data_IF_216511687994
#
_entry.id   IF_216511687994
#
_cell.length_a   1.000
_cell.length_b   1.000
_cell.length_c   1.000
_cell.angle_alpha   90.00
_cell.angle_beta   90.00
_cell.angle_gamma   90.00
#
_symmetry.space_group_name_H-M   'P 1'
#
loop_
_entity.id
_entity.type
_entity.pdbx_description
1 polymer ?
#
# COMPACT_ATOMS: atom_id res chain seq x y z
N UNK A 1 5.55 15.97 46.90
CA UNK A 1 5.79 16.37 45.82
C UNK A 1 5.81 14.83 44.39
N UNK A 2 4.94 14.90 43.83
CA UNK A 2 4.75 12.88 42.85
C UNK A 2 5.87 13.31 41.65
N UNK A 3 7.11 13.18 41.88
CA UNK A 3 7.51 12.77 40.47
C UNK A 3 7.01 11.72 39.47
N UNK A 4 6.36 11.87 38.66
CA UNK A 4 6.15 11.12 37.76
C UNK A 4 7.23 9.97 37.15
N UNK A 5 6.98 8.85 36.99
CA UNK A 5 7.92 8.19 36.34
C UNK A 5 7.16 7.76 35.03
N UNK A 6 8.08 8.87 34.45
CA UNK A 6 8.12 8.75 32.90
C UNK A 6 8.44 7.35 31.90
N UNK A 7 7.17 6.76 32.34
CA UNK A 7 7.68 4.92 31.67
C UNK A 7 8.20 5.41 30.50
N UNK A 8 9.24 4.89 29.93
CA UNK A 8 9.99 4.73 28.81
C UNK A 8 8.90 3.59 27.76
N UNK A 9 8.16 4.81 27.19
CA UNK A 9 7.44 3.50 25.85
C UNK A 9 8.90 2.76 25.27
N UNK A 10 9.08 1.93 25.35
CA UNK A 10 9.84 1.07 24.70
C UNK A 10 9.17 0.99 23.49
N UNK A 11 10.35 1.01 22.25
CA UNK A 11 9.46 0.83 21.37
C UNK A 11 9.40 -0.25 20.74
N UNK A 12 7.93 -0.27 20.53
CA UNK A 12 7.25 -1.39 20.03
C UNK A 12 7.57 -1.13 18.37
N UNK A 13 8.83 -1.67 18.12
CA UNK A 13 8.67 -1.95 16.65
C UNK A 13 7.18 -2.84 15.76
N UNK A 14 6.08 -2.16 15.77
CA UNK A 14 5.40 -3.09 15.64
C UNK A 14 5.57 -4.09 14.22
N UNK A 15 5.53 -5.23 14.86
CA UNK A 15 6.20 -6.59 13.80
C UNK A 15 5.72 -6.21 12.49
N UNK A 16 6.51 -5.36 11.76
CA UNK A 16 5.87 -5.36 10.46
C UNK A 16 5.76 -6.73 9.82
N UNK A 17 4.57 -6.76 8.86
CA UNK A 17 4.22 -8.32 8.59
C UNK A 17 5.32 -8.67 7.60
N UNK A 18 5.17 -10.36 7.14
CA UNK A 18 6.11 -10.48 6.02
C UNK A 18 5.23 -9.95 4.74
N UNK A 19 4.09 -9.74 4.42
CA UNK A 19 3.43 -9.04 3.36
C UNK A 19 3.97 -7.89 3.25
N UNK A 20 4.03 -6.76 4.49
CA UNK A 20 4.44 -5.11 4.43
C UNK A 20 5.65 -5.49 3.67
N UNK A 21 6.48 -6.36 4.70
CA UNK A 21 7.93 -6.16 4.03
C UNK A 21 8.39 -6.37 2.57
N UNK A 22 7.61 -7.47 1.91
CA UNK A 22 7.95 -8.24 0.47
C UNK A 22 7.27 -6.66 -0.48
N UNK A 23 6.02 -6.06 -0.08
CA UNK A 23 5.52 -5.64 -0.98
C UNK A 23 6.25 -3.44 -0.32
N UNK A 24 6.76 -3.10 0.62
CA UNK A 24 7.85 -2.14 0.54
C UNK A 24 8.42 -2.71 0.58
N UNK A 25 9.88 -3.53 -0.04
CA UNK A 25 10.78 -3.94 -0.70
C UNK A 25 10.58 -4.20 -2.12
N UNK A 26 9.72 -3.85 -2.48
CA UNK A 26 9.14 -3.46 -3.89
C UNK A 26 8.64 -1.84 -4.17
N UNK A 27 8.08 -1.04 -3.44
CA UNK A 27 7.94 -0.25 -3.04
C UNK A 27 8.43 1.05 -2.85
N UNK A 28 9.70 0.92 -1.97
CA UNK A 28 10.79 1.70 -1.71
C UNK A 28 12.13 1.44 -2.50
N UNK A 29 12.39 2.28 -3.21
CA UNK A 29 13.67 2.57 -4.20
C UNK A 29 14.71 3.64 -3.37
N UNK A 30 16.02 2.90 -3.28
CA UNK A 30 16.88 4.11 -2.45
C UNK A 30 16.87 5.55 -2.97
N UNK A 31 16.54 5.74 -4.33
CA UNK A 31 16.20 7.23 -4.74
C UNK A 31 14.80 7.28 -4.48
N UNK A 32 13.95 7.43 -3.74
CA UNK A 32 12.56 7.11 -2.94
C UNK A 32 12.89 7.82 -1.98
N UNK A 33 11.78 8.76 -1.71
CA UNK A 33 11.58 8.91 -0.04
C UNK A 33 10.88 7.34 0.13
N UNK A 34 10.86 7.20 1.73
CA UNK A 34 10.40 5.71 1.81
C UNK A 34 9.37 5.78 2.53
N UNK A 35 8.21 5.32 1.67
CA UNK A 35 6.99 5.19 2.31
C UNK A 35 6.61 4.05 3.12
N UNK A 36 5.95 3.79 4.49
CA UNK A 36 5.12 3.11 5.45
C UNK A 36 4.22 2.21 4.58
N UNK A 37 4.16 1.11 5.65
CA UNK A 37 2.82 0.31 4.74
C UNK A 37 1.12 1.14 5.42
N UNK A 38 1.31 1.32 6.38
CA UNK A 38 -0.08 2.23 7.08
C UNK A 38 -0.17 3.52 6.13
N UNK A 39 0.91 4.06 5.38
CA UNK A 39 0.49 5.58 4.41
C UNK A 39 0.69 5.03 3.64
N UNK A 40 0.96 3.83 3.12
CA UNK A 40 0.51 3.38 1.88
C UNK A 40 -0.87 2.68 1.30
N UNK A 41 -1.15 2.09 2.42
CA UNK A 41 -2.77 1.88 2.93
C UNK A 41 -3.49 2.68 2.73
N UNK A 42 -3.02 4.20 3.45
CA UNK A 42 -4.16 5.03 3.36
C UNK A 42 -4.37 5.61 2.43
N UNK A 43 -2.93 6.05 1.40
CA UNK A 43 -2.99 6.48 0.11
C UNK A 43 -4.09 5.86 -1.02
N UNK A 44 -4.03 4.56 -0.67
CA UNK A 44 -4.78 3.26 -1.53
C UNK A 44 -6.32 3.88 -1.35
N UNK A 45 -6.83 3.98 0.30
CA UNK A 45 -8.22 4.12 0.39
C UNK A 45 -8.29 5.42 0.07
N UNK A 46 -7.81 6.59 0.26
CA UNK A 46 -7.96 7.95 0.41
C UNK A 46 -7.75 8.49 -2.04
N UNK A 47 -7.25 7.91 -2.18
CA UNK A 47 -7.26 8.03 -3.45
C UNK A 47 -6.27 9.28 -4.34
N UNK A 48 -6.40 9.58 -5.34
CA UNK A 48 -5.43 10.94 -6.23
C UNK A 48 -6.08 12.18 -5.27
N UNK A 49 -7.51 12.11 -4.44
CA UNK A 49 -7.46 13.73 -4.23
C UNK A 49 -6.69 14.09 -3.05
N UNK A 50 -6.04 13.58 -2.41
CA UNK A 50 -5.86 13.55 -1.26
C UNK A 50 -5.17 12.85 -0.75
N UNK A 51 -4.78 11.32 -1.11
CA UNK A 51 -4.10 10.26 -0.61
C UNK A 51 -2.76 10.47 -1.46
N UNK A 52 -2.63 10.99 -2.38
CA UNK A 52 -1.41 10.68 -3.42
C UNK A 52 -0.59 11.75 -3.42
N UNK A 53 -0.73 12.69 -2.63
CA UNK A 53 0.14 14.24 -2.63
C UNK A 53 1.55 13.62 -1.97
N UNK A 54 2.65 14.00 -2.81
CA UNK A 54 4.00 13.12 -2.09
C UNK A 54 4.20 11.37 -2.50
N UNK A 55 3.34 10.49 -2.45
CA UNK A 55 2.70 9.21 -2.31
C UNK A 55 2.76 8.66 -3.83
N UNK A 56 2.67 9.21 -4.96
CA UNK A 56 1.87 8.87 -6.02
C UNK A 56 2.73 8.04 -6.87
N UNK A 57 4.31 8.05 -6.73
CA UNK A 57 5.31 6.95 -7.51
C UNK A 57 5.15 5.90 -6.56
N UNK A 58 5.11 5.70 -5.42
CA UNK A 58 5.06 4.78 -4.57
C UNK A 58 3.61 3.73 -4.92
N UNK A 59 2.39 4.78 -5.31
CA UNK A 59 0.89 3.95 -5.51
C UNK A 59 1.41 2.97 -7.15
N UNK A 60 1.85 4.26 -7.90
CA UNK A 60 1.84 3.65 -9.11
C UNK A 60 2.77 2.10 -9.01
N UNK A 61 4.10 2.17 -8.65
CA UNK A 61 4.85 1.26 -8.90
C UNK A 61 4.34 0.03 -7.35
N UNK A 62 3.42 0.09 -6.36
CA UNK A 62 2.75 -0.53 -6.00
C UNK A 62 1.74 -1.27 -6.85
N UNK A 63 1.10 -0.94 -7.70
CA UNK A 63 -0.06 -1.43 -8.57
C UNK A 63 1.07 -2.30 -10.54
N UNK A 64 1.92 -1.35 -10.47
CA UNK A 64 2.87 -1.80 -11.64
C UNK A 64 3.77 -2.67 -11.57
N UNK A 65 4.46 -2.58 -10.05
CA UNK A 65 5.62 -3.92 -10.08
C UNK A 65 5.19 -5.22 -8.75
N UNK A 66 4.32 -5.02 -7.91
CA UNK A 66 4.19 -5.72 -7.07
C UNK A 66 3.21 -6.65 -7.91
N UNK A 67 3.41 -8.13 -7.37
CA UNK A 67 2.87 -9.31 -7.62
C UNK A 67 1.30 -9.27 -7.24
N UNK A 68 0.40 -9.78 -8.30
CA UNK A 68 -0.28 -9.44 -7.66
C UNK A 68 -1.66 -9.91 -6.23
N UNK A 69 -0.93 -11.28 -5.63
CA UNK A 69 -1.19 -12.11 -4.90
C UNK A 69 -0.94 -11.47 -3.95
N UNK A 70 0.92 -10.80 -3.65
CA UNK A 70 0.67 -9.76 -2.43
C UNK A 70 0.12 -8.57 -2.74
N UNK A 71 -0.48 -7.60 -3.60
CA UNK A 71 -1.67 -6.84 -3.51
C UNK A 71 -2.97 -7.39 -2.94
N UNK A 72 -3.06 -8.64 -2.71
CA UNK A 72 -4.84 -8.66 -2.21
C UNK A 72 -4.13 -9.12 -0.95
N UNK A 73 -2.88 -9.85 -0.54
CA UNK A 73 -2.78 -9.91 0.62
C UNK A 73 -2.53 -8.91 1.44
N UNK A 74 -1.79 -7.51 1.16
CA UNK A 74 -1.93 -6.47 1.82
C UNK A 74 -2.95 -6.20 1.54
N UNK A 75 -3.93 -6.11 0.53
CA UNK A 75 -5.21 -5.06 0.65
C UNK A 75 -6.11 -5.89 2.47
N UNK A 76 -6.25 -7.53 2.41
CA UNK A 76 -6.90 -8.06 2.95
C UNK A 76 -6.41 -7.86 4.76
N UNK A 77 -4.73 -7.12 4.86
CA UNK A 77 -3.89 -7.08 5.71
C UNK A 77 -4.90 -5.81 6.40
N UNK A 78 -4.94 -4.78 5.69
CA UNK A 78 -5.02 -3.52 5.81
C UNK A 78 -6.92 -3.23 5.71
N UNK A 79 -7.15 -4.21 5.55
CA UNK A 79 -8.83 -4.21 5.59
C UNK A 79 -9.14 -2.90 3.95
N UNK A 80 -8.23 -3.00 3.55
CA UNK A 80 -8.89 -2.57 1.84
C UNK A 80 -9.91 -3.62 1.11
N UNK A 81 -11.01 -2.88 0.89
CA UNK A 81 -11.75 -3.83 0.03
C UNK A 81 -11.26 -3.80 -1.22
N UNK A 82 -11.26 -4.98 -2.06
CA UNK A 82 -11.26 -5.58 -3.22
C UNK A 82 -11.53 -4.60 -4.35
N UNK A 83 -12.58 -4.00 -4.24
CA UNK A 83 -13.31 -3.29 -5.04
C UNK A 83 -12.75 -1.91 -4.83
N UNK A 84 -12.07 -1.31 -3.71
CA UNK A 84 -11.51 -0.15 -3.78
C UNK A 84 -10.28 -0.35 -4.32
N UNK A 85 -9.42 -1.38 -4.10
CA UNK A 85 -8.30 -1.70 -4.77
C UNK A 85 -8.50 -1.91 -6.25
N UNK A 86 -9.35 -2.14 -6.89
CA UNK A 86 -9.55 -2.46 -8.78
C UNK A 86 -10.13 -1.25 -8.55
N UNK A 87 -10.52 0.26 -8.10
CA UNK A 87 -10.90 1.25 -8.48
C UNK A 87 -9.62 2.36 -8.42
N UNK A 88 -8.75 2.12 -7.29
CA UNK A 88 -7.21 2.90 -7.92
C UNK A 88 -6.25 2.10 -8.68
N UNK A 89 -6.68 1.16 -8.60
CA UNK A 89 -5.89 0.56 -10.48
C UNK A 89 -6.24 1.19 -11.26
N UNK A 90 -7.48 1.33 -11.89
CA UNK A 90 -8.07 2.26 -12.62
C UNK A 90 -7.76 3.33 -13.08
N UNK A 91 -7.50 4.50 -11.94
CA UNK A 91 -7.76 5.71 -12.12
C UNK A 91 -6.06 6.12 -12.21
N UNK A 92 -5.33 4.95 -11.08
CA UNK A 92 -3.39 5.20 -11.61
C UNK A 92 -3.43 4.52 -13.55
N UNK A 93 -4.12 3.82 -14.03
CA UNK A 93 -4.23 3.44 -15.26
C UNK A 93 -4.66 4.41 -16.43
N UNK A 94 -5.64 5.20 -16.23
CA UNK A 94 -6.38 6.22 -16.58
C UNK A 94 -4.75 7.16 -16.74
N UNK A 95 -4.25 7.24 -15.31
CA UNK A 95 -3.48 8.85 -15.67
C UNK A 95 -1.82 8.35 -16.17
N UNK A 96 -1.11 6.95 -16.40
CA UNK A 96 -0.07 6.86 -16.05
C UNK A 96 -0.04 5.68 -17.91
N UNK A 97 -0.86 5.03 -18.23
CA UNK A 97 -1.55 4.11 -18.94
C UNK A 97 -0.73 3.25 -19.18
N UNK A 98 -0.15 3.06 -18.04
CA UNK A 98 0.63 1.43 -17.35
C UNK A 98 -0.69 0.31 -17.18
N UNK A 99 -0.04 -1.01 -17.49
CA UNK A 99 -0.79 -2.14 -17.64
C UNK A 99 -0.22 -2.78 -16.94
N UNK A 100 -1.13 -3.84 -15.92
CA UNK A 100 -0.58 -5.03 -15.32
C UNK A 100 -2.02 -6.29 -15.14
N UNK A 101 -1.29 -7.14 -16.49
CA UNK A 101 -2.44 -8.06 -17.23
C UNK A 101 -2.82 -8.83 -16.21
N UNK A 102 -1.77 -9.57 -15.10
CA UNK A 102 -2.00 -10.50 -13.87
C UNK A 102 -2.79 -9.79 -12.93
N UNK A 103 -2.56 -8.74 -12.75
CA UNK A 103 -3.94 -7.98 -11.35
C UNK A 103 -5.26 -8.15 -12.41
N UNK A 104 -5.45 -7.17 -13.44
CA UNK A 104 -6.30 -7.34 -14.57
C UNK A 104 -6.88 -8.51 -14.54
N UNK A 105 -6.30 -10.07 -14.74
CA UNK A 105 -7.09 -10.99 -14.53
C UNK A 105 -7.22 -11.30 -13.24
N UNK A 106 -6.48 -11.01 -11.92
CA UNK A 106 -6.76 -11.39 -10.32
C UNK A 106 -8.29 -10.49 -10.03
N UNK A 107 -8.80 -9.23 -10.43
CA UNK A 107 -9.98 -8.93 -10.49
C UNK A 107 -11.43 -9.39 -11.08
N UNK A 108 -10.76 -9.90 -12.37
CA UNK A 108 -11.58 -10.83 -12.78
C UNK A 108 -12.43 -12.05 -12.56
N UNK A 109 -11.14 -12.93 -12.04
CA UNK A 109 -11.22 -14.53 -11.69
C UNK A 109 -11.90 -13.55 -9.99
N UNK A 110 -12.24 -12.99 -9.73
CA UNK A 110 -12.98 -12.42 -8.20
C UNK A 110 -14.69 -12.06 -8.32
N UNK A 111 -14.93 -12.32 -9.44
CA UNK A 111 -16.01 -11.48 -10.12
C UNK A 111 -17.01 -13.11 -10.21
N UNK A 112 -16.54 -14.17 -10.41
CA UNK A 112 -17.27 -15.31 -10.45
C UNK A 112 -17.33 -16.73 -9.34
#
# INVERSE_FOLDING_TARGET
MKEASFRKLDGSRMDVSPVDRLVLGTVNAPWKRSVEADALATAIIVGPDNGWDGWQIHVVTFFSEVRPHLIREFADQHEIAWATVRQRYQEIREETAEVNLELEAAFDASEN
#
